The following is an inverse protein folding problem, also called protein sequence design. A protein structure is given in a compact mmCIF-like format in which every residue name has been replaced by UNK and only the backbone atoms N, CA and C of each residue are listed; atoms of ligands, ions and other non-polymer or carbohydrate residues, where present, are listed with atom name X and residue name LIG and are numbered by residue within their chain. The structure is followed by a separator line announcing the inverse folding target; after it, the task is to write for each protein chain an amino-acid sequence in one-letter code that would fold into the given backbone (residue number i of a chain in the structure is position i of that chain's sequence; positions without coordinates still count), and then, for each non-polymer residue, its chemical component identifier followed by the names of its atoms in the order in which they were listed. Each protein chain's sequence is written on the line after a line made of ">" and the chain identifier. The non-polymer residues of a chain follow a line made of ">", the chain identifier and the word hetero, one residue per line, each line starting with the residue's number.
data_IF_106622702902
#
_entry.id   IF_106622702902
#
_cell.length_a   1.000
_cell.length_b   1.000
_cell.length_c   1.000
_cell.angle_alpha   90.00
_cell.angle_beta   90.00
_cell.angle_gamma   90.00
#
_symmetry.space_group_name_H-M   'P 1'
#
loop_
_entity.id
_entity.type
_entity.pdbx_description
1 polymer ?
#
# COMPACT_ATOMS: atom_id res chain seq x y z
N UNK A 1 -14.02 1.52 11.85
CA UNK A 1 -13.14 2.38 10.79
C UNK A 1 -11.77 2.86 11.65
N UNK A 2 -11.82 3.17 12.68
CA UNK A 2 -11.37 4.13 13.30
C UNK A 2 -9.34 3.90 13.45
N UNK A 3 -9.37 2.16 13.81
CA UNK A 3 -7.88 1.96 13.59
C UNK A 3 -7.52 1.72 12.37
N UNK A 4 -7.70 1.15 11.53
CA UNK A 4 -7.14 1.29 10.02
C UNK A 4 -7.77 2.82 9.54
N UNK A 5 -8.57 3.77 9.35
CA UNK A 5 -8.20 5.05 9.12
C UNK A 5 -6.93 5.95 9.52
N UNK A 6 -6.58 5.69 10.64
CA UNK A 6 -5.39 6.09 11.69
C UNK A 6 -4.09 5.60 11.03
N UNK A 7 -4.20 3.87 11.14
CA UNK A 7 -2.89 3.65 10.15
C UNK A 7 -2.82 3.52 9.06
N UNK A 8 -3.96 4.10 8.23
CA UNK A 8 -3.69 4.29 6.95
C UNK A 8 -3.03 6.01 6.61
N UNK A 9 -3.82 6.92 7.26
CA UNK A 9 -3.37 8.02 7.75
C UNK A 9 -1.82 8.31 8.44
N UNK A 10 -1.57 7.58 9.24
CA UNK A 10 0.03 7.76 9.61
C UNK A 10 1.26 7.04 9.03
N UNK A 11 0.77 5.86 8.54
CA UNK A 11 1.34 5.54 6.80
C UNK A 11 1.81 6.69 5.82
N UNK A 12 0.87 6.89 5.30
CA UNK A 12 1.10 7.82 4.10
C UNK A 12 1.69 9.25 5.14
N UNK A 13 1.38 10.24 5.93
CA UNK A 13 2.37 10.83 6.62
C UNK A 13 3.77 11.05 7.35
N UNK A 14 4.00 9.40 7.30
CA UNK A 14 5.15 8.93 7.49
C UNK A 14 6.28 9.14 6.14
N UNK A 15 5.42 8.41 4.93
CA UNK A 15 5.87 9.05 3.13
C UNK A 15 6.68 10.03 3.57
N UNK A 16 5.56 10.98 3.28
CA UNK A 16 5.00 12.34 2.54
C UNK A 16 6.72 13.08 3.32
N UNK A 17 6.74 12.64 5.13
CA UNK A 17 7.46 13.64 5.44
C UNK A 17 8.84 13.09 5.38
N UNK A 18 8.90 11.89 5.37
CA UNK A 18 10.28 10.61 5.44
C UNK A 18 11.56 10.83 4.35
N UNK A 19 11.11 11.18 3.46
CA UNK A 19 11.72 11.49 2.39
C UNK A 19 12.68 10.20 1.81
N UNK A 20 12.42 8.69 2.71
CA UNK A 20 13.26 8.00 2.56
C UNK A 20 12.24 6.97 1.84
N UNK A 21 12.80 5.72 0.97
CA UNK A 21 12.37 5.36 -0.03
C UNK A 21 10.99 4.01 0.33
N UNK A 22 9.75 3.91 0.03
CA UNK A 22 8.60 3.25 0.86
C UNK A 22 9.14 1.62 1.37
N UNK A 23 10.39 1.07 0.21
CA UNK A 23 10.65 -0.22 0.65
C UNK A 23 11.65 -0.09 2.46
N UNK A 24 11.97 1.46 2.26
CA UNK A 24 13.18 1.26 3.90
C UNK A 24 11.76 1.33 4.52
N UNK A 25 10.98 2.09 5.15
CA UNK A 25 9.67 1.97 5.55
C UNK A 25 9.22 0.97 6.18
N UNK A 26 8.86 -0.16 4.65
CA UNK A 26 8.55 -1.65 5.15
C UNK A 26 9.27 -2.37 5.93
N UNK A 27 11.07 -2.13 5.92
CA UNK A 27 12.10 -2.60 6.09
C UNK A 27 12.16 -2.76 7.44
N UNK A 28 11.40 -1.61 7.96
CA UNK A 28 11.88 -0.53 9.36
C UNK A 28 10.48 -1.71 10.31
N UNK A 29 9.38 -2.39 9.87
CA UNK A 29 8.64 -2.64 10.62
C UNK A 29 8.42 -4.37 10.06
N UNK A 30 9.38 -5.05 9.30
CA UNK A 30 8.88 -6.18 9.03
C UNK A 30 10.20 -6.98 9.61
N UNK A 31 10.28 -7.43 11.02
CA UNK A 31 11.28 -8.31 11.36
C UNK A 31 11.14 -9.72 10.86
N UNK A 32 12.18 -10.46 10.34
CA UNK A 32 12.01 -11.68 10.34
C UNK A 32 11.09 -12.74 11.22
N UNK A 33 10.59 -12.96 10.75
CA UNK A 33 9.52 -13.99 11.78
C UNK A 33 8.42 -13.47 12.69
N UNK A 34 8.23 -12.29 12.09
CA UNK A 34 7.49 -10.83 12.93
C UNK A 34 6.17 -11.31 12.13
N UNK A 35 4.86 -10.64 12.97
CA UNK A 35 3.73 -10.52 12.35
C UNK A 35 3.07 -9.65 11.14
N UNK A 36 4.10 -8.53 11.18
CA UNK A 36 3.79 -7.55 9.65
C UNK A 36 4.18 -8.82 8.79
N UNK A 37 5.65 -9.33 8.53
CA UNK A 37 5.59 -10.37 7.50
C UNK A 37 5.10 -11.61 7.06
N UNK A 38 4.35 -12.07 8.16
CA UNK A 38 2.96 -12.64 8.13
C UNK A 38 2.08 -12.32 6.94
N UNK A 39 1.29 -11.07 8.03
CA UNK A 39 0.32 -10.52 7.08
C UNK A 39 0.46 -10.07 5.75
N UNK A 40 1.94 -9.46 5.58
CA UNK A 40 2.42 -9.27 4.38
C UNK A 40 1.95 -10.15 3.19
N UNK A 41 2.89 -11.33 3.47
CA UNK A 41 3.12 -12.50 2.68
C UNK A 41 1.41 -12.97 2.28
N UNK A 42 0.50 -12.93 3.12
CA UNK A 42 -1.11 -13.07 3.18
C UNK A 42 -1.80 -12.20 2.32
N UNK A 43 -1.05 -11.10 2.83
CA UNK A 43 -1.90 -10.06 1.33
C UNK A 43 -1.45 -10.19 -0.16
N UNK A 44 -0.22 -10.40 -0.24
CA UNK A 44 0.41 -10.86 -1.63
C UNK A 44 -0.19 -12.49 -2.21
N UNK A 45 -0.61 -13.29 -0.81
CA UNK A 45 -0.56 -14.67 -1.40
C UNK A 45 -2.15 -14.60 -2.12
N UNK A 46 -3.23 -13.46 -1.73
CA UNK A 46 -4.48 -13.13 -2.25
C UNK A 46 -4.20 -12.11 -3.45
N UNK A 47 -3.40 -11.83 -3.68
CA UNK A 47 -3.33 -11.03 -4.64
C UNK A 47 -3.46 -9.46 -5.05
N UNK A 48 -3.02 -9.14 -3.65
CA UNK A 48 -3.39 -8.08 -3.20
C UNK A 48 -2.83 -6.57 -4.05
N UNK A 49 -1.20 -6.40 -4.19
CA UNK A 49 -0.82 -6.08 -4.94
C UNK A 49 -1.24 -5.56 -6.65
N UNK A 50 -1.26 -6.99 -7.30
CA UNK A 50 -1.85 -7.14 -8.53
C UNK A 50 -3.31 -6.35 -8.80
N UNK A 51 -4.03 -6.31 -7.58
CA UNK A 51 -5.47 -6.15 -7.46
C UNK A 51 -5.28 -4.54 -7.47
N UNK A 52 -4.86 -3.69 -6.81
CA UNK A 52 -4.65 -2.14 -6.52
C UNK A 52 -3.80 -1.83 -7.78
N UNK A 53 -2.76 -1.98 -8.26
CA UNK A 53 -2.29 -1.67 -9.67
C UNK A 53 -3.14 -1.53 -10.73
N UNK A 54 -3.50 -2.83 -10.82
CA UNK A 54 -4.74 -2.66 -11.72
C UNK A 54 -5.96 -2.48 -11.89
N UNK A 55 -6.70 -1.61 -10.26
CA UNK A 55 -7.72 -0.99 -10.02
C UNK A 55 -7.17 0.53 -10.41
N UNK A 56 -6.02 0.90 -10.01
CA UNK A 56 -5.41 2.51 -10.23
C UNK A 56 -5.55 2.79 -11.95
N UNK A 57 -4.73 1.77 -12.56
CA UNK A 57 -4.95 2.06 -14.04
C UNK A 57 -5.99 1.85 -14.34
N UNK A 58 -7.06 0.77 -14.33
CA UNK A 58 -8.33 0.84 -15.24
C UNK A 58 -9.06 2.28 -14.77
N UNK A 59 -8.92 2.38 -13.16
CA UNK A 59 -10.14 3.92 -13.40
C UNK A 59 -9.59 4.67 -13.76
N UNK A 60 -7.69 5.18 -14.28
CA UNK A 60 -7.30 6.01 -14.99
C UNK A 60 -7.63 6.09 -16.30
N UNK A 61 -7.84 5.05 -17.31
CA UNK A 61 -8.05 4.28 -18.43
C UNK A 61 -9.58 4.73 -18.82
N UNK A 62 -10.35 4.68 -17.72
CA UNK A 62 -11.84 4.56 -17.71
C UNK A 62 -11.89 6.62 -17.77
N UNK A 63 -11.66 7.07 -17.17
CA UNK A 63 -11.57 8.81 -16.91
C UNK A 63 -11.01 9.11 -18.43
N UNK A 64 -9.65 8.59 -18.76
CA UNK A 64 -8.82 9.24 -20.43
C UNK A 64 -9.94 9.20 -21.50
N UNK A 65 -10.80 7.84 -21.44
CA UNK A 65 -11.98 7.64 -22.75
C UNK A 65 -12.49 8.09 -22.54
N UNK A 66 -13.47 8.75 -21.35
CA UNK A 66 -14.27 9.67 -21.22
C UNK A 66 -14.23 11.30 -21.30
N UNK A 67 -13.26 11.73 -21.02
CA UNK A 67 -12.48 13.02 -21.52
C UNK A 67 -12.31 13.06 -23.21
N UNK A 68 -12.48 12.19 -24.11
CA UNK A 68 -12.46 12.78 -25.01
C UNK A 68 -13.69 12.28 -25.87
#
# INVERSE_FOLDING_TARGET
>A
SKIANQTVKGAAQLLIKGQTHPEQEIDKVTTPRGCTIVGLNEMEHQGFSSALIKGIITSFKKIENTSK
#
